data_IF_559437402539
#
_entry.id   IF_559437402539
#
_cell.length_a   1.000
_cell.length_b   1.000
_cell.length_c   1.000
_cell.angle_alpha   90.00
_cell.angle_beta   90.00
_cell.angle_gamma   90.00
#
_symmetry.space_group_name_H-M   'P 1'
#
loop_
_entity.id
_entity.type
_entity.pdbx_description
1 polymer ?
#
# COMPACT_ATOMS: atom_id res chain seq x y z
N UNK A 1 -10.58 7.21 -23.12
CA UNK A 1 -10.82 8.53 -22.39
C UNK A 1 -10.04 8.72 -21.00
N UNK A 2 -10.09 9.61 -19.81
CA UNK A 2 -9.54 9.63 -18.62
C UNK A 2 -10.39 8.67 -17.87
N UNK A 3 -11.47 8.08 -17.53
CA UNK A 3 -11.78 7.34 -17.13
C UNK A 3 -11.07 6.57 -16.78
N UNK A 4 -10.60 5.41 -17.52
CA UNK A 4 -9.94 4.10 -17.54
C UNK A 4 -8.68 4.19 -16.41
N UNK A 5 -8.21 5.82 -16.44
CA UNK A 5 -7.15 5.75 -15.37
C UNK A 5 -7.63 5.70 -13.92
N UNK A 6 -8.58 6.30 -13.31
CA UNK A 6 -9.53 6.35 -12.69
C UNK A 6 -10.00 4.98 -12.38
N UNK A 7 -10.26 4.01 -13.42
CA UNK A 7 -10.76 3.02 -13.06
C UNK A 7 -9.08 1.75 -12.62
N UNK A 8 -8.41 2.00 -13.13
CA UNK A 8 -6.80 0.90 -12.70
C UNK A 8 -6.35 1.78 -11.61
N UNK A 9 -6.80 3.28 -11.01
CA UNK A 9 -6.49 3.26 -9.27
C UNK A 9 -7.28 2.96 -8.30
N UNK A 10 -8.73 2.82 -8.62
CA UNK A 10 -9.69 1.82 -8.07
C UNK A 10 -9.42 0.82 -7.97
N UNK A 11 -8.92 -0.23 -8.90
CA UNK A 11 -9.33 -1.64 -9.01
C UNK A 11 -7.75 -1.77 -8.21
N UNK A 12 -6.44 -0.98 -8.40
CA UNK A 12 -5.68 -1.14 -6.90
C UNK A 12 -5.95 -1.14 -6.04
N UNK A 13 -6.81 0.29 -5.19
CA UNK A 13 -6.80 0.16 -4.25
C UNK A 13 -7.74 -1.15 -3.43
N UNK A 14 -8.82 -1.68 -4.14
CA UNK A 14 -9.53 -2.74 -4.17
C UNK A 14 -8.33 -4.12 -3.98
N UNK A 15 -7.66 -4.37 -4.39
CA UNK A 15 -6.15 -5.24 -4.39
C UNK A 15 -5.20 -4.87 -3.52
N UNK A 16 -5.44 -3.65 -2.83
CA UNK A 16 -3.82 -3.03 -2.12
C UNK A 16 -3.77 -3.79 -0.65
N UNK A 17 -4.27 -4.64 -0.32
CA UNK A 17 -4.33 -5.75 0.52
C UNK A 17 -2.98 -6.84 0.27
N UNK A 18 -3.74 -7.44 -1.46
CA UNK A 18 -2.81 -8.15 -1.75
C UNK A 18 -1.50 -7.85 -1.75
N UNK A 19 -1.23 -6.56 -2.67
CA UNK A 19 0.14 -5.78 -2.46
C UNK A 19 0.59 -5.92 -1.41
N UNK A 20 0.13 -5.22 -0.08
CA UNK A 20 0.88 -5.23 0.96
C UNK A 20 1.55 -6.47 1.32
N UNK A 21 0.69 -7.67 1.49
CA UNK A 21 1.83 -8.98 2.01
C UNK A 21 3.08 -9.48 0.73
N UNK A 22 3.28 -8.38 -0.15
CA UNK A 22 4.79 -8.27 -0.51
C UNK A 22 5.56 -8.02 0.89
N UNK A 23 6.87 -8.43 0.50
CA UNK A 23 7.65 -8.17 1.82
C UNK A 23 9.07 -7.49 1.32
N UNK A 24 9.68 -6.88 2.13
CA UNK A 24 11.20 -6.23 1.61
C UNK A 24 11.38 -5.56 0.28
N UNK A 25 12.22 -6.04 -0.56
CA UNK A 25 12.87 -5.28 -1.68
C UNK A 25 11.61 -5.36 -2.47
N UNK A 26 10.49 -6.51 -2.43
CA UNK A 26 9.15 -6.73 -3.92
C UNK A 26 8.50 -5.42 -3.54
N UNK A 27 7.99 -5.47 -2.20
CA UNK A 27 7.35 -4.17 -1.72
C UNK A 27 8.00 -3.07 -2.32
N UNK A 28 9.08 -2.38 -1.87
CA UNK A 28 9.47 -1.28 -1.93
C UNK A 28 9.73 -0.84 -3.33
N UNK A 29 9.94 -1.97 -4.72
CA UNK A 29 9.70 -2.03 -6.09
C UNK A 29 8.62 -1.63 -6.69
N UNK A 30 7.23 -2.03 -5.55
CA UNK A 30 5.74 -1.49 -5.79
C UNK A 30 5.76 -0.47 -5.62
N UNK A 31 6.16 0.10 -4.31
CA UNK A 31 6.19 1.76 -3.77
C UNK A 31 7.26 2.62 -4.87
N UNK A 32 7.92 1.97 -5.04
CA UNK A 32 9.08 3.10 -5.93
C UNK A 32 8.21 3.04 -7.63
N UNK A 33 7.10 1.98 -7.82
CA UNK A 33 6.87 1.98 -9.40
C UNK A 33 5.50 2.91 -8.90
N UNK A 34 4.99 2.76 -7.95
CA UNK A 34 3.49 3.52 -8.00
C UNK A 34 3.66 5.28 -7.76
N UNK A 35 5.42 5.84 -7.08
CA UNK A 35 5.87 6.81 -6.97
C UNK A 35 6.17 7.26 -8.31
N UNK A 36 6.91 6.74 -9.05
CA UNK A 36 7.24 7.09 -10.81
C UNK A 36 5.77 7.52 -11.82
N UNK A 37 4.32 6.57 -11.59
CA UNK A 37 3.76 6.76 -12.05
C UNK A 37 2.86 8.45 -11.32
N UNK A 38 2.69 8.60 -9.79
CA UNK A 38 2.45 9.87 -9.53
C UNK A 38 3.13 11.05 -9.86
N UNK A 39 4.84 10.97 -10.13
CA UNK A 39 5.44 11.89 -10.58
C UNK A 39 5.21 12.39 -12.47
N UNK A 40 4.84 11.13 -13.02
CA UNK A 40 4.75 11.60 -14.25
C UNK A 40 3.33 11.91 -14.47
N UNK A 41 2.15 11.47 -13.56
CA UNK A 41 1.02 12.47 -13.39
C UNK A 41 1.28 13.63 -13.55
N UNK A 42 1.75 14.14 -12.24
CA UNK A 42 1.72 15.15 -11.69
C UNK A 42 2.72 16.17 -12.78
N UNK A 43 4.10 15.81 -13.05
CA UNK A 43 4.32 16.21 -14.49
C UNK A 43 3.37 16.94 -15.81
N UNK A 44 2.71 15.71 -15.96
CA UNK A 44 1.66 16.01 -16.60
C UNK A 44 0.79 17.00 -16.64
N UNK A 45 0.07 17.32 -15.29
CA UNK A 45 -0.50 18.20 -15.08
C UNK A 45 0.27 19.71 -15.08
N UNK A 46 1.34 19.56 -14.71
CA UNK A 46 1.69 20.91 -14.58
C UNK A 46 2.18 21.34 -16.01
N UNK A 47 2.49 20.27 -17.12
CA UNK A 47 2.34 20.70 -18.71
C UNK A 47 1.36 21.17 -19.16
N UNK A 48 0.28 20.49 -18.65
CA UNK A 48 -1.12 21.12 -19.30
C UNK A 48 -1.39 22.69 -18.33
N UNK A 49 -1.10 22.53 -17.15
CA UNK A 49 -1.44 23.95 -16.65
C UNK A 49 -0.41 24.93 -17.13
N UNK A 50 0.55 24.97 -17.83
CA UNK A 50 1.15 25.27 -18.74
C UNK A 50 0.33 26.00 -20.03
N UNK A 51 0.17 25.36 -20.52
CA UNK A 51 -0.77 25.23 -21.81
C UNK A 51 -0.24 24.09 -22.66
N UNK A 52 0.64 23.07 -22.32
CA UNK A 52 1.01 22.53 -23.16
C UNK A 52 0.38 20.89 -22.59
N UNK A 53 0.78 19.80 -24.42
CA UNK A 53 0.44 19.05 -24.16
C UNK A 53 1.33 17.89 -24.07
N UNK A 54 1.24 16.73 -22.73
CA UNK A 54 2.52 16.40 -22.10
C UNK A 54 2.65 14.92 -22.82
N UNK A 55 3.24 15.36 -24.46
CA UNK A 55 3.54 14.00 -25.13
C UNK A 55 4.42 13.34 -24.44
N UNK A 56 5.79 13.50 -23.87
CA UNK A 56 6.90 12.66 -23.50
C UNK A 56 6.34 11.52 -22.73
N UNK A 57 5.66 12.55 -21.40
CA UNK A 57 4.72 12.28 -20.42
C UNK A 57 3.73 10.95 -20.20
N UNK A 58 3.27 11.14 -21.24
CA UNK A 58 1.74 10.22 -21.26
C UNK A 58 2.95 9.20 -22.56
N UNK A 59 3.89 9.07 -23.11
CA UNK A 59 4.78 8.07 -23.82
C UNK A 59 5.31 7.03 -22.42
N UNK A 60 5.46 7.89 -21.19
CA UNK A 60 6.58 7.59 -20.14
C UNK A 60 5.06 6.73 -19.35
N UNK A 61 4.27 7.14 -19.22
CA UNK A 61 2.97 6.53 -19.00
C UNK A 61 2.44 5.33 -19.61
N UNK A 62 2.94 4.85 -20.83
CA UNK A 62 2.78 3.58 -21.76
C UNK A 62 3.81 2.64 -21.52
N UNK A 63 4.74 3.09 -21.04
CA UNK A 63 6.13 2.37 -20.80
C UNK A 63 6.14 2.08 -19.50
N UNK A 64 5.08 2.65 -17.95
CA UNK A 64 4.91 1.87 -16.90
C UNK A 64 3.57 0.68 -17.08
N UNK A 65 2.64 1.23 -18.32
CA UNK A 65 1.47 0.28 -18.36
C UNK A 65 2.21 -0.77 -19.23
N UNK A 66 2.91 -1.02 -19.74
CA UNK A 66 3.95 -2.41 -20.09
C UNK A 66 4.51 -3.02 -18.64
N UNK A 67 4.90 -2.07 -17.70
CA UNK A 67 5.77 -3.39 -16.71
C UNK A 67 5.09 -3.57 -15.68
N UNK A 68 3.37 -3.08 -15.39
CA UNK A 68 2.78 -3.25 -14.69
C UNK A 68 2.30 -4.77 -14.49
N UNK A 69 2.53 -5.82 -15.32
CA UNK A 69 2.18 -7.24 -14.91
C UNK A 69 3.35 -7.71 -14.48
N UNK A 70 4.59 -7.07 -14.87
CA UNK A 70 5.88 -7.84 -14.47
C UNK A 70 5.70 -7.41 -12.92
N UNK A 71 5.26 -5.84 -12.42
CA UNK A 71 5.85 -5.44 -11.31
C UNK A 71 4.76 -5.95 -9.66
N UNK A 72 3.46 -6.10 -10.51
CA UNK A 72 2.16 -6.52 -9.37
C UNK A 72 1.61 -8.05 -9.81
N UNK A 73 2.02 -8.74 -11.23
CA UNK A 73 1.46 -10.35 -11.14
C UNK A 73 1.70 -11.27 -10.11
N UNK A 74 2.45 -11.33 -9.88
CA UNK A 74 2.76 -12.13 -8.71
C UNK A 74 1.78 -11.91 -7.54
N UNK A 75 1.32 -10.75 -6.89
CA UNK A 75 0.73 -10.39 -5.71
C UNK A 75 -1.20 -10.20 -5.74
N UNK A 76 -1.30 -9.83 -7.40
CA UNK A 76 -2.40 -9.74 -7.60
C UNK A 76 -3.27 -11.05 -8.90
N UNK A 77 -2.76 -11.89 -9.26
CA UNK A 77 -2.51 -12.48 -10.10
C UNK A 77 -2.29 -11.84 -11.62
N UNK A 78 -1.47 -12.45 -12.21
CA UNK A 78 -1.33 -12.18 -13.80
C UNK A 78 -2.21 -11.45 -14.99
N UNK A 79 -3.67 -12.09 -14.90
CA UNK A 79 -4.71 -12.07 -15.90
C UNK A 79 -5.33 -10.46 -14.93
N UNK A 80 -5.49 -10.64 -13.58
CA UNK A 80 -5.80 -9.19 -13.38
C UNK A 80 -4.83 -7.92 -13.51
N UNK A 81 -3.66 -8.47 -13.68
CA UNK A 81 -2.56 -7.38 -13.48
C UNK A 81 -2.17 -6.99 -15.02
N UNK A 82 -2.48 -7.86 -16.22
CA UNK A 82 -3.15 -7.58 -17.44
C UNK A 82 -3.73 -6.76 -18.03
N UNK A 83 -5.15 -6.97 -17.30
CA UNK A 83 -6.14 -6.38 -17.43
C UNK A 83 -6.13 -4.84 -16.86
N UNK A 84 -5.52 -4.43 -16.23
CA UNK A 84 -4.97 -3.32 -15.31
C UNK A 84 -3.92 -2.75 -16.31
N UNK A 85 -3.00 -3.32 -16.81
CA UNK A 85 -2.10 -2.57 -18.00
C UNK A 85 -3.01 -2.20 -19.41
N UNK A 86 -3.80 -2.86 -19.54
CA UNK A 86 -4.55 -2.76 -20.75
C UNK A 86 -5.66 -1.33 -20.68
N UNK A 87 -6.35 -1.24 -19.43
CA UNK A 87 -7.11 -0.09 -18.86
C UNK A 87 -6.02 1.11 -19.05
N UNK A 88 -4.78 0.82 -18.32
CA UNK A 88 -3.49 2.10 -18.19
C UNK A 88 -3.22 2.34 -20.15
N UNK A 89 -3.15 1.74 -20.56
CA UNK A 89 -2.57 1.75 -22.01
C UNK A 89 -3.77 2.32 -23.14
N UNK A 90 -5.16 1.89 -22.40
CA UNK A 90 -6.57 2.48 -23.11
C UNK A 90 -6.31 4.09 -22.66
N UNK A 91 -5.66 4.32 -21.60
CA UNK A 91 -5.56 5.94 -21.06
C UNK A 91 -4.79 7.15 -22.29
N UNK A 92 -3.53 6.02 -22.47
CA UNK A 92 -2.46 6.63 -23.40
C UNK A 92 -3.10 7.28 -24.58
N UNK A 93 -3.56 6.44 -25.49
CA UNK A 93 -4.67 6.56 -26.48
C UNK A 93 -4.85 7.94 -26.41
N UNK A 94 -5.91 8.42 -25.18
CA UNK A 94 -6.45 9.89 -25.60
C UNK A 94 -5.63 10.77 -24.49
N UNK A 95 -5.21 11.74 -25.37
CA UNK A 95 -4.13 12.35 -25.21
C UNK A 95 -5.18 14.04 -24.33
N UNK A 96 -4.64 14.20 -23.32
CA UNK A 96 -5.57 15.30 -22.64
C UNK A 96 -5.36 16.50 -23.03
N UNK A 97 -6.35 17.45 -23.08
CA UNK A 97 -6.64 18.70 -24.20
C UNK A 97 -6.23 19.71 -22.39
N UNK A 98 -5.27 21.07 -22.96
CA UNK A 98 -4.74 21.53 -21.85
C UNK A 98 -5.43 22.73 -21.67
N UNK A 99 -6.57 22.78 -22.82
CA UNK A 99 -7.89 23.66 -22.27
C UNK A 99 -8.83 22.84 -21.46
N UNK A 100 -8.93 21.78 -21.08
CA UNK A 100 -10.28 21.51 -20.40
C UNK A 100 -9.40 21.12 -19.22
N UNK A 101 -10.11 22.32 -18.06
CA UNK A 101 -9.91 21.95 -16.63
C UNK A 101 -10.31 20.34 -15.91
N UNK A 102 -11.34 20.05 -16.83
CA UNK A 102 -11.70 18.55 -15.78
C UNK A 102 -10.45 17.83 -16.20
N UNK A 103 -10.19 17.05 -17.79
CA UNK A 103 -8.69 16.75 -17.87
C UNK A 103 -7.38 17.02 -16.64
N UNK A 104 -7.27 18.00 -16.31
CA UNK A 104 -6.38 18.94 -15.43
C UNK A 104 -6.34 18.07 -13.77
N UNK A 105 -7.54 18.54 -13.38
CA UNK A 105 -8.62 18.30 -12.17
C UNK A 105 -8.67 16.11 -12.37
N UNK A 106 -8.94 15.38 -13.34
CA UNK A 106 -8.65 14.03 -13.29
C UNK A 106 -7.44 13.50 -13.06
N UNK A 107 -6.14 14.25 -13.70
CA UNK A 107 -4.89 14.10 -13.81
C UNK A 107 -4.21 13.71 -12.38
N UNK A 108 -4.59 14.74 -11.84
CA UNK A 108 -4.23 15.56 -10.38
C UNK A 108 -4.89 14.41 -9.07
N UNK A 109 -6.15 14.43 -9.66
CA UNK A 109 -6.82 13.05 -8.99
C UNK A 109 -6.06 11.74 -9.33
N UNK A 110 -6.00 11.48 -10.26
CA UNK A 110 -5.08 9.80 -10.32
C UNK A 110 -4.21 9.85 -9.71
N UNK A 111 -3.19 11.10 -9.52
CA UNK A 111 -1.65 10.76 -9.00
C UNK A 111 -1.79 10.81 -7.58
N UNK A 112 -2.40 11.89 -6.89
CA UNK A 112 -2.86 12.07 -5.54
C UNK A 112 -3.73 10.31 -5.02
N UNK A 113 -4.31 9.62 -5.82
CA UNK A 113 -4.76 8.48 -5.41
C UNK A 113 -3.44 7.27 -5.67
N UNK A 114 -2.81 7.16 -6.81
CA UNK A 114 -1.37 6.47 -6.71
C UNK A 114 -0.31 6.78 -5.64
N UNK A 115 -0.22 8.31 -5.41
CA UNK A 115 0.86 8.67 -4.12
C UNK A 115 -0.04 7.76 -2.73
N UNK A 116 -1.37 7.85 -2.39
CA UNK A 116 -1.83 7.36 -1.59
C UNK A 116 -1.90 5.91 -1.52
N UNK A 117 -1.89 4.70 -2.46
CA UNK A 117 -0.94 3.44 -2.81
C UNK A 117 0.13 3.27 -2.05
N UNK A 118 1.18 4.31 -2.69
CA UNK A 118 2.40 4.23 -2.24
C UNK A 118 2.40 4.69 -0.66
N UNK A 119 2.34 5.22 -0.13
CA UNK A 119 2.03 5.72 1.14
C UNK A 119 1.28 4.13 2.02
N UNK A 120 0.35 3.68 1.26
CA UNK A 120 -0.13 2.62 2.07
C UNK A 120 0.06 1.48 2.00
N UNK A 121 1.11 1.05 1.25
CA UNK A 121 2.04 -0.11 0.99
C UNK A 121 3.35 0.52 1.86
N UNK A 122 4.06 1.23 2.11
CA UNK A 122 4.82 1.82 2.81
C UNK A 122 4.57 2.03 4.07
N UNK A 123 3.86 2.08 4.60
CA UNK A 123 3.21 2.14 6.27
C UNK A 123 3.80 0.39 6.34
N UNK A 124 4.21 -0.13 7.03
CA UNK A 124 3.93 -1.60 7.62
C UNK A 124 2.35 -2.05 8.12
N UNK A 125 2.10 -2.83 8.00
CA UNK A 125 0.68 -3.44 8.76
C UNK A 125 1.08 -3.18 10.29
N UNK A 126 0.45 -2.67 11.21
CA UNK A 126 0.21 -2.59 12.38
C UNK A 126 0.43 -4.42 12.66
N UNK A 127 1.07 -5.15 13.33
CA UNK A 127 1.00 -6.37 13.69
C UNK A 127 -0.08 -6.24 15.16
N UNK A 128 -1.63 -6.47 14.82
CA UNK A 128 -2.21 -6.73 15.89
C UNK A 128 -2.00 -7.87 15.92
N UNK A 129 -0.92 -8.00 17.33
CA UNK A 129 -0.46 -9.19 17.65
C UNK A 129 -1.88 -9.78 18.32
N UNK A 130 -2.49 -10.77 18.13
CA UNK A 130 -3.88 -11.70 19.00
C UNK A 130 -3.02 -11.87 20.39
N UNK A 131 -3.61 -11.25 21.50
CA UNK A 131 -3.03 -11.82 22.76
C UNK A 131 -2.97 -13.05 22.66
N UNK A 132 -2.00 -13.75 22.55
CA UNK A 132 -2.27 -15.45 22.83
C UNK A 132 -2.90 -15.72 24.02
N UNK A 133 -3.33 -16.46 23.64
CA UNK A 133 -4.70 -17.18 24.85
C UNK A 133 -3.72 -18.47 25.15
N UNK A 134 -2.25 -18.45 25.96
CA UNK A 134 -1.89 -19.19 26.30
C UNK A 134 -2.94 -19.80 27.87
N UNK A 135 -3.35 -21.09 27.65
CA UNK A 135 -4.56 -22.28 27.56
C UNK A 135 -3.06 -22.13 28.76
N UNK A 136 -3.81 -22.56 29.77
CA UNK A 136 -3.73 -23.54 31.60
C UNK A 136 -2.49 -23.83 32.31
N UNK A 137 -2.33 -22.70 33.44
CA UNK A 137 -1.13 -23.25 33.90
C UNK A 137 -1.41 -24.14 35.42
N UNK A 138 -1.74 -25.72 35.89
CA UNK A 138 -2.24 -25.95 36.91
C UNK A 138 -0.46 -26.92 36.75
N UNK A 139 -0.16 -26.96 38.80
CA UNK A 139 0.11 -27.86 38.95
C UNK A 139 1.89 -28.21 39.64
N UNK A 140 2.18 -27.99 40.69
CA UNK A 140 3.16 -28.27 41.51
C UNK A 140 4.45 -27.86 41.88
N UNK A 141 4.59 -27.18 43.02
CA UNK A 141 5.30 -27.55 44.37
C UNK A 141 7.02 -27.71 43.98
N UNK A 142 7.77 -26.70 44.86
CA UNK A 142 8.73 -27.96 45.42
C UNK A 142 9.27 -26.99 46.84
N UNK A 143 9.91 -27.05 47.81
CA UNK A 143 10.54 -26.90 48.94
C UNK A 143 11.58 -26.25 49.14
N UNK A 144 12.07 -25.95 50.37
CA UNK A 144 12.90 -25.85 51.44
C UNK A 144 13.89 -24.76 51.04
N UNK A 145 14.88 -24.14 52.08
CA UNK A 145 14.50 -23.71 52.97
C UNK A 145 15.90 -22.51 53.89
N UNK A 146 15.60 -22.04 54.84
CA UNK A 146 16.47 -20.57 55.10
C UNK A 146 16.03 -19.74 56.45
N UNK A 147 16.27 -20.30 57.49
CA UNK A 147 16.61 -19.35 58.93
C UNK A 147 16.56 -18.20 58.68
N UNK A 148 16.31 -17.39 59.76
CA UNK A 148 15.99 -17.36 61.38
C UNK A 148 15.17 -16.32 61.80
N UNK A 149 14.54 -16.48 63.13
CA UNK A 149 14.46 -15.55 64.24
C UNK A 149 13.23 -14.52 63.71
N UNK A 150 12.58 -14.22 64.53
CA UNK A 150 12.28 -13.11 65.31
C UNK A 150 10.80 -12.32 65.93
N UNK A 151 10.14 -13.02 67.11
CA UNK A 151 9.29 -12.17 67.89
C UNK A 151 7.76 -12.11 67.23
N UNK A 152 7.14 -12.50 68.30
CA UNK A 152 6.25 -12.37 69.77
C UNK A 152 5.30 -13.33 69.84
N UNK A 153 4.64 -13.67 71.10
CA UNK A 153 4.06 -14.78 71.51
C UNK A 153 2.86 -13.74 72.50
N UNK A 154 2.03 -15.21 73.03
CA UNK A 154 0.58 -14.69 73.28
C UNK A 154 -0.27 -13.82 72.70
N UNK A 155 -1.38 -14.02 73.34
CA UNK A 155 -2.47 -15.34 73.35
C UNK A 155 -3.50 -15.90 73.30
N UNK A 156 -4.69 -16.80 73.93
CA UNK A 156 -4.19 -17.74 75.17
C UNK A 156 -4.89 -18.89 74.60
N UNK A 157 -5.29 -19.64 75.50
CA UNK A 157 -6.04 -21.13 75.76
C UNK A 157 -7.29 -21.08 77.03
N UNK A 158 -8.31 -21.79 76.32
CA UNK A 158 -9.61 -21.57 77.28
C UNK A 158 -10.94 -22.03 76.03
#
# INVERSE_FOLDING_TARGET
MLGELVEVVTKLFEVSDNLKQARGAKRQRIVDYFHKIEECLQHSADELRQGKVPHDKWGELGVYALDLPNTIGLEIGQDRANELAALLKATINNLPDPNDQGDIQFIETAAGKFRGLAVTLSTQPYKREKPINSVNRRIFTSTAAGTVAGLTAGWLVG
#
